data_IF_209412791692
#
_entry.id   IF_209412791692
#
_cell.length_a   1.000
_cell.length_b   1.000
_cell.length_c   1.000
_cell.angle_alpha   90.00
_cell.angle_beta   90.00
_cell.angle_gamma   90.00
#
_symmetry.space_group_name_H-M   'P 1'
#
loop_
_entity.id
_entity.type
_entity.pdbx_description
1 polymer ?
#
# COMPACT_ATOMS: atom_id res chain seq x y z
N UNK A 1 15.90 -22.28 -25.91
CA UNK A 1 15.67 -22.36 -24.15
C UNK A 1 14.83 -21.25 -24.37
N UNK A 2 13.48 -21.73 -23.89
CA UNK A 2 12.66 -21.14 -23.47
C UNK A 2 12.75 -20.12 -22.31
N UNK A 3 12.93 -19.16 -22.38
CA UNK A 3 13.37 -17.86 -21.55
C UNK A 3 12.31 -17.55 -20.53
N UNK A 4 12.45 -17.87 -19.23
CA UNK A 4 11.23 -17.47 -18.20
C UNK A 4 11.09 -16.20 -17.71
N UNK A 5 10.01 -16.44 -16.90
CA UNK A 5 9.57 -15.08 -16.39
C UNK A 5 9.65 -15.34 -14.66
N UNK A 6 9.83 -14.34 -13.99
CA UNK A 6 9.31 -14.98 -12.55
C UNK A 6 8.72 -13.61 -12.07
N UNK A 7 8.19 -14.04 -10.52
CA UNK A 7 7.64 -13.12 -9.81
C UNK A 7 8.23 -13.46 -8.67
N UNK A 8 8.70 -12.43 -7.84
CA UNK A 8 9.52 -12.61 -6.34
C UNK A 8 8.47 -12.15 -5.32
N UNK A 9 8.29 -13.00 -4.68
CA UNK A 9 7.23 -12.66 -3.26
C UNK A 9 7.73 -12.67 -1.83
N UNK A 10 7.44 -12.59 -0.80
CA UNK A 10 7.64 -12.46 0.61
C UNK A 10 6.38 -13.29 1.25
N UNK A 11 5.51 -13.18 0.54
CA UNK A 11 3.93 -13.86 1.36
C UNK A 11 3.94 -15.24 1.05
N UNK A 12 2.84 -15.69 1.92
CA UNK A 12 2.18 -16.85 1.64
C UNK A 12 1.88 -16.67 0.63
N UNK A 13 1.16 -17.33 -1.05
CA UNK A 13 0.57 -17.48 -2.02
C UNK A 13 -0.90 -18.08 -1.03
N UNK A 14 -2.00 -17.21 -1.39
CA UNK A 14 -3.41 -17.62 -1.23
C UNK A 14 -3.96 -18.44 -2.23
N UNK A 15 -4.58 -19.15 -2.08
CA UNK A 15 -5.47 -19.46 -3.63
C UNK A 15 -5.99 -19.08 -4.02
N UNK A 16 -6.24 -18.71 -5.62
CA UNK A 16 -6.73 -17.35 -6.61
C UNK A 16 -5.62 -16.54 -6.51
N UNK A 17 -4.52 -16.37 -6.13
CA UNK A 17 -3.82 -14.96 -6.39
C UNK A 17 -3.32 -15.28 -7.62
N UNK A 18 -3.86 -14.45 -8.89
CA UNK A 18 -3.89 -14.47 -10.16
C UNK A 18 -2.81 -13.48 -10.85
N UNK A 19 -2.22 -12.91 -10.33
CA UNK A 19 -0.95 -12.19 -10.90
C UNK A 19 -0.26 -12.55 -12.11
N UNK A 20 0.51 -14.12 -11.86
CA UNK A 20 1.26 -14.51 -12.70
C UNK A 20 0.17 -15.36 -14.01
N UNK A 21 -1.26 -15.96 -13.75
CA UNK A 21 -2.06 -16.10 -14.91
C UNK A 21 -2.12 -14.45 -15.81
N UNK A 22 -2.21 -13.72 -15.17
CA UNK A 22 -2.48 -12.54 -15.86
C UNK A 22 -1.29 -11.82 -16.65
N UNK A 23 -0.53 -12.09 -15.82
CA UNK A 23 1.18 -11.54 -16.73
C UNK A 23 1.23 -12.44 -17.81
N UNK A 24 1.04 -14.12 -17.76
CA UNK A 24 1.27 -15.00 -18.48
C UNK A 24 0.29 -14.74 -20.01
N UNK A 25 -1.05 -14.13 -19.94
CA UNK A 25 -1.91 -14.06 -20.86
C UNK A 25 -1.52 -12.68 -21.49
N UNK A 26 -1.25 -11.69 -20.62
CA UNK A 26 -0.97 -10.52 -21.13
C UNK A 26 0.79 -10.44 -22.24
N UNK A 27 1.47 -11.11 -21.45
CA UNK A 27 2.54 -11.72 -22.66
C UNK A 27 3.40 -12.83 -23.65
N UNK A 28 2.19 -13.76 -23.30
CA UNK A 28 2.07 -14.99 -23.80
C UNK A 28 3.31 -15.40 -23.56
N UNK A 29 3.61 -15.13 -22.43
CA UNK A 29 5.00 -16.21 -21.76
C UNK A 29 5.07 -16.49 -20.39
N UNK A 30 5.65 -17.77 -20.52
CA UNK A 30 5.31 -18.08 -19.03
C UNK A 30 5.94 -17.35 -18.04
N UNK A 31 5.41 -17.59 -16.33
CA UNK A 31 5.72 -16.75 -14.85
C UNK A 31 5.67 -17.76 -14.62
N UNK A 32 6.73 -17.94 -13.80
CA UNK A 32 6.84 -19.03 -12.42
C UNK A 32 7.03 -17.54 -11.26
N UNK A 33 6.67 -18.56 -9.98
CA UNK A 33 6.47 -17.68 -8.64
C UNK A 33 7.71 -18.46 -7.82
N UNK A 34 8.60 -17.58 -6.92
CA UNK A 34 9.87 -17.39 -6.29
C UNK A 34 9.70 -17.09 -5.32
N UNK A 35 9.71 -17.57 -4.20
CA UNK A 35 8.75 -17.55 -2.79
C UNK A 35 9.73 -17.60 -1.82
N UNK A 36 10.23 -16.44 -0.67
CA UNK A 36 10.45 -16.68 0.67
C UNK A 36 9.89 -15.91 1.43
N UNK A 37 9.14 -16.43 2.48
CA UNK A 37 8.21 -15.66 3.63
C UNK A 37 9.26 -15.10 4.12
N UNK A 38 9.18 -13.65 4.36
CA UNK A 38 9.98 -12.91 5.22
C UNK A 38 9.24 -12.11 6.05
N UNK A 39 7.94 -11.88 5.87
CA UNK A 39 6.70 -10.77 6.68
C UNK A 39 6.48 -11.93 8.09
N UNK A 40 6.77 -13.04 8.16
CA UNK A 40 6.59 -13.64 9.35
C UNK A 40 7.41 -13.26 10.12
N UNK A 41 8.83 -12.91 10.14
CA UNK A 41 9.62 -12.25 11.15
C UNK A 41 9.43 -10.61 11.13
N UNK A 42 8.92 -10.67 12.83
CA UNK A 42 7.69 -9.48 13.44
C UNK A 42 8.23 -9.51 15.12
N UNK A 43 8.32 -8.37 15.04
CA UNK A 43 8.22 -8.57 16.98
C UNK A 43 9.88 -8.17 17.49
N UNK A 44 10.57 -9.20 17.13
CA UNK A 44 12.28 -9.41 18.00
C UNK A 44 13.23 -8.87 17.02
N UNK A 45 14.42 -8.04 17.66
CA UNK A 45 15.34 -7.83 16.55
C UNK A 45 16.31 -8.51 16.20
N UNK A 46 16.23 -10.49 16.77
CA UNK A 46 16.60 -11.42 15.70
C UNK A 46 15.62 -11.58 14.75
N UNK A 47 14.53 -11.65 15.00
CA UNK A 47 13.73 -11.78 13.66
C UNK A 47 13.99 -10.38 12.17
N UNK A 48 14.21 -9.44 12.57
CA UNK A 48 14.85 -8.14 12.10
C UNK A 48 15.81 -8.27 11.42
N UNK A 49 16.92 -9.07 12.13
CA UNK A 49 18.72 -9.67 11.62
C UNK A 49 18.08 -10.72 10.52
N UNK A 50 16.96 -11.61 10.70
CA UNK A 50 17.07 -12.53 10.31
C UNK A 50 16.52 -11.89 8.49
N UNK A 51 14.95 -11.41 8.78
CA UNK A 51 14.75 -11.10 7.61
C UNK A 51 15.41 -9.81 6.98
N UNK A 52 15.97 -9.34 7.39
CA UNK A 52 17.02 -8.26 6.56
C UNK A 52 18.15 -8.86 5.63
N UNK A 53 18.42 -10.55 6.36
CA UNK A 53 19.39 -11.23 5.99
C UNK A 53 18.71 -12.11 4.55
N UNK A 54 18.05 -12.05 4.75
CA UNK A 54 16.63 -13.00 3.44
C UNK A 54 16.83 -11.72 2.33
N UNK A 55 16.29 -10.13 2.91
CA UNK A 55 16.50 -9.61 2.00
C UNK A 55 17.55 -9.27 0.33
N UNK A 56 19.04 -9.91 1.12
CA UNK A 56 19.83 -9.97 0.30
C UNK A 56 20.34 -11.32 0.10
N UNK A 57 19.98 -12.12 0.17
CA UNK A 57 20.53 -13.99 -0.19
C UNK A 57 19.38 -14.40 -0.81
N UNK A 58 18.02 -13.87 -0.96
CA UNK A 58 17.27 -14.42 -1.58
C UNK A 58 17.35 -13.68 -3.25
N UNK A 59 17.52 -12.49 -3.02
CA UNK A 59 17.95 -11.88 -4.23
C UNK A 59 19.46 -12.12 -5.04
N UNK A 60 20.25 -12.60 -4.20
CA UNK A 60 21.48 -13.36 -4.60
C UNK A 60 21.75 -14.77 -5.47
N UNK A 61 20.36 -15.19 -4.24
CA UNK A 61 20.04 -17.10 -5.45
C UNK A 61 19.69 -16.46 -6.48
N UNK A 62 18.46 -15.77 -6.73
CA UNK A 62 17.57 -15.22 -7.91
C UNK A 62 18.87 -14.64 -9.30
N UNK A 63 20.05 -13.71 -8.40
CA UNK A 63 21.34 -13.37 -9.35
C UNK A 63 21.63 -14.60 -10.06
N UNK A 64 22.49 -15.63 -8.96
CA UNK A 64 23.26 -17.04 -9.71
C UNK A 64 22.14 -17.65 -11.22
N UNK A 65 20.96 -17.48 -11.02
CA UNK A 65 20.29 -18.27 -11.94
C UNK A 65 19.43 -17.08 -12.83
N UNK A 66 20.44 -15.46 -12.95
CA UNK A 66 19.49 -14.64 -13.82
C UNK A 66 19.22 -15.10 -15.02
N UNK A 67 19.95 -15.66 -15.92
CA UNK A 67 20.44 -15.91 -17.15
C UNK A 67 19.04 -17.08 -17.97
N UNK A 68 18.29 -17.46 -16.70
CA UNK A 68 17.22 -18.05 -16.94
C UNK A 68 15.34 -17.17 -17.35
N UNK A 69 16.26 -15.77 -16.60
CA UNK A 69 14.52 -14.92 -16.79
C UNK A 69 14.79 -13.89 -17.75
N UNK A 70 13.93 -14.13 -18.40
CA UNK A 70 14.08 -12.45 -19.15
C UNK A 70 13.15 -11.12 -18.46
N UNK A 71 12.02 -11.69 -17.72
CA UNK A 71 11.64 -10.37 -16.89
C UNK A 71 11.09 -11.22 -15.45
N UNK A 72 12.11 -10.33 -14.65
CA UNK A 72 12.02 -10.53 -13.54
C UNK A 72 10.97 -9.18 -12.45
N UNK A 73 9.44 -9.67 -12.17
CA UNK A 73 9.22 -8.77 -10.78
C UNK A 73 8.98 -9.03 -9.76
N UNK A 74 9.91 -7.94 -9.07
CA UNK A 74 9.51 -8.39 -7.61
C UNK A 74 8.30 -7.42 -6.41
N UNK A 75 7.36 -8.48 -6.22
CA UNK A 75 6.64 -8.16 -5.38
C UNK A 75 7.11 -6.97 -3.95
N UNK A 76 8.30 -7.62 -3.37
CA UNK A 76 8.83 -7.05 -2.20
C UNK A 76 9.82 -6.13 -2.93
N UNK A 77 9.79 -4.81 -2.85
CA UNK A 77 10.90 -3.78 -3.11
C UNK A 77 12.28 -4.20 -2.70
N UNK A 78 12.61 -4.86 -1.46
CA UNK A 78 14.39 -5.32 -1.09
C UNK A 78 14.52 -6.61 -2.22
N UNK A 79 13.63 -7.38 -2.82
CA UNK A 79 13.88 -8.40 -3.38
C UNK A 79 14.60 -7.98 -5.12
N UNK A 80 13.73 -7.25 -5.25
CA UNK A 80 14.15 -6.31 -6.83
C UNK A 80 15.15 -5.30 -6.50
N UNK A 81 15.46 -4.42 -5.73
CA UNK A 81 16.86 -3.26 -5.41
C UNK A 81 17.78 -4.54 -4.72
N UNK A 82 18.29 -5.60 -3.91
CA UNK A 82 19.12 -5.94 -3.98
C UNK A 82 19.36 -7.18 -5.12
N UNK A 83 18.46 -7.86 -6.24
CA UNK A 83 18.52 -8.29 -7.26
C UNK A 83 19.90 -7.12 -7.88
N UNK A 84 19.08 -6.01 -8.00
CA UNK A 84 20.03 -4.99 -8.63
C UNK A 84 21.17 -4.05 -8.40
N UNK A 85 20.99 -4.49 -6.99
CA UNK A 85 22.59 -4.17 -5.94
C UNK A 85 23.51 -5.23 -6.30
N UNK A 86 23.53 -6.57 -6.05
CA UNK A 86 24.27 -7.44 -6.39
C UNK A 86 24.62 -7.51 -8.01
N UNK A 87 24.01 -6.94 -8.74
CA UNK A 87 24.17 -7.32 -9.98
C UNK A 87 25.45 -6.07 -10.40
N UNK A 88 25.17 -5.03 -10.03
CA UNK A 88 25.90 -3.57 -9.92
C UNK A 88 26.86 -4.03 -9.64
N UNK A 89 27.26 -4.64 -7.94
CA UNK A 89 28.48 -4.82 -7.20
C UNK A 89 28.99 -5.92 -8.07
N UNK A 90 28.77 -7.28 -8.55
CA UNK A 90 29.48 -7.81 -9.10
C UNK A 90 29.68 -7.50 -11.03
N UNK A 91 29.62 -6.25 -11.45
CA UNK A 91 29.85 -6.07 -12.54
C UNK A 91 28.98 -6.77 -13.61
N UNK A 92 27.95 -7.53 -13.28
CA UNK A 92 27.46 -8.38 -14.73
C UNK A 92 26.12 -7.83 -15.43
N UNK A 93 26.73 -9.29 -16.47
CA UNK A 93 25.75 -8.39 -17.84
C UNK A 93 24.41 -8.26 -17.70
N UNK A 94 24.02 -7.32 -17.71
CA UNK A 94 22.05 -7.19 -17.29
C UNK A 94 21.89 -7.97 -18.79
N UNK A 95 20.91 -8.83 -18.53
CA UNK A 95 19.96 -10.21 -19.29
C UNK A 95 18.60 -10.28 -18.62
N UNK A 96 18.08 -9.52 -17.83
CA UNK A 96 16.31 -9.39 -17.53
C UNK A 96 16.12 -7.65 -17.51
N UNK A 97 15.38 -7.74 -17.65
CA UNK A 97 14.15 -6.58 -17.70
C UNK A 97 13.58 -6.80 -15.81
N UNK A 98 13.84 -5.53 -15.31
CA UNK A 98 13.58 -5.68 -13.54
C UNK A 98 12.45 -4.37 -13.58
N UNK A 99 11.19 -5.08 -12.87
CA UNK A 99 10.17 -4.20 -12.71
C UNK A 99 9.66 -4.45 -10.94
N UNK A 100 10.11 -3.35 -10.57
CA UNK A 100 9.81 -3.57 -8.78
C UNK A 100 8.48 -2.83 -8.62
N UNK A 101 8.07 -4.04 -7.60
CA UNK A 101 6.44 -3.16 -7.19
C UNK A 101 6.63 -3.05 -5.93
N UNK A 102 5.68 -1.91 -4.53
CA UNK A 102 5.45 -1.80 -3.47
C UNK A 102 6.50 -0.90 -3.26
N UNK A 103 6.87 0.11 -3.94
CA UNK A 103 7.80 0.87 -3.65
C UNK A 103 7.31 1.83 -2.36
N UNK A 104 8.22 1.75 -1.47
CA UNK A 104 7.84 2.55 -0.23
C UNK A 104 9.47 3.72 0.30
N UNK A 105 9.70 4.68 0.20
CA UNK A 105 10.66 5.30 1.08
C UNK A 105 10.41 6.44 1.73
N UNK A 106 11.26 6.85 2.79
CA UNK A 106 10.64 7.66 3.73
C UNK A 106 12.29 7.64 4.55
N UNK A 107 12.75 9.65 4.00
CA UNK A 107 14.25 9.57 4.71
C UNK A 107 14.03 9.71 6.01
N UNK A 108 15.33 8.86 6.86
CA UNK A 108 15.63 9.16 8.02
C UNK A 108 16.64 9.99 8.50
N UNK A 109 16.49 10.53 9.68
CA UNK A 109 17.37 11.62 10.08
C UNK A 109 19.00 10.74 10.59
N UNK A 110 19.55 11.43 10.74
CA UNK A 110 20.69 10.91 11.45
C UNK A 110 21.73 9.91 10.24
N UNK A 111 23.13 9.74 11.07
CA UNK A 111 24.17 8.95 9.95
C UNK A 111 23.84 7.89 9.15
N UNK A 112 22.80 7.00 9.99
CA UNK A 112 22.79 5.92 9.43
C UNK A 112 21.31 5.90 8.75
N UNK A 113 20.55 7.09 9.02
CA UNK A 113 19.44 7.41 7.53
C UNK A 113 20.15 8.06 6.31
N UNK A 114 21.11 8.53 6.61
CA UNK A 114 22.32 8.97 5.38
C UNK A 114 23.20 7.78 4.84
N UNK A 115 23.41 6.89 5.70
CA UNK A 115 23.82 5.58 5.10
C UNK A 115 22.80 4.81 4.43
N UNK A 116 21.66 4.54 4.51
CA UNK A 116 20.64 3.81 4.42
C UNK A 116 20.17 4.65 2.79
N UNK A 117 19.82 6.02 2.94
CA UNK A 117 19.81 6.95 1.50
C UNK A 117 20.62 6.40 0.32
N UNK A 118 22.15 6.80 0.82
CA UNK A 118 23.02 6.19 -0.43
C UNK A 118 23.04 5.04 -1.27
N UNK A 119 22.37 4.45 0.13
CA UNK A 119 22.07 2.36 -0.08
C UNK A 119 21.02 2.63 -1.24
N UNK A 120 19.91 3.11 -0.93
CA UNK A 120 18.33 2.96 -1.52
C UNK A 120 19.17 4.00 -3.23
N UNK A 121 19.34 5.01 -3.23
CA UNK A 121 19.84 5.96 -4.36
C UNK A 121 20.71 5.23 -5.04
N UNK A 122 21.85 4.10 -4.44
CA UNK A 122 22.87 3.09 -5.30
C UNK A 122 22.07 1.88 -5.88
N UNK A 123 20.89 1.65 -5.42
CA UNK A 123 20.04 0.55 -5.71
C UNK A 123 18.56 1.37 -7.16
N UNK A 124 17.93 2.44 -6.38
CA UNK A 124 17.39 2.88 -7.43
C UNK A 124 17.96 3.60 -8.65
N UNK A 125 19.01 4.10 -8.56
CA UNK A 125 19.89 4.37 -9.85
C UNK A 125 20.98 3.24 -11.01
N UNK A 126 20.53 2.34 -9.82
CA UNK A 126 20.80 1.11 -10.88
C UNK A 126 20.64 0.66 -12.60
N UNK A 127 21.13 0.43 -13.47
CA UNK A 127 21.00 0.32 -14.64
C UNK A 127 20.33 -1.36 -14.50
N UNK A 128 20.37 -2.00 -13.71
CA UNK A 128 19.46 -3.50 -13.66
C UNK A 128 17.88 -2.95 -13.07
N UNK A 129 17.58 -1.66 -12.65
CA UNK A 129 16.37 -1.32 -12.36
C UNK A 129 15.74 -0.82 -13.36
N UNK A 130 14.79 -1.46 -14.21
CA UNK A 130 13.79 -0.64 -15.49
C UNK A 130 12.76 -0.33 -14.85
N UNK A 131 12.12 -0.26 -14.08
CA UNK A 131 10.72 0.50 -13.39
C UNK A 131 10.85 0.25 -12.08
N UNK A 132 10.12 1.50 -11.28
CA UNK A 132 9.76 1.09 -9.96
C UNK A 132 8.37 1.47 -10.04
N UNK A 133 7.54 0.73 -9.10
CA UNK A 133 6.17 1.48 -9.35
C UNK A 133 5.66 2.07 -7.99
N UNK A 134 5.55 3.04 -8.10
CA UNK A 134 5.00 4.12 -6.91
C UNK A 134 3.32 4.05 -6.50
N UNK A 135 2.52 4.58 -5.62
CA UNK A 135 1.14 4.42 -5.41
C UNK A 135 0.40 5.67 -5.46
N UNK A 136 0.92 6.72 -5.66
CA UNK A 136 0.45 7.63 -5.86
C UNK A 136 1.40 8.68 -6.73
N UNK A 137 0.81 9.54 -7.46
CA UNK A 137 1.27 10.46 -8.47
C UNK A 137 2.26 11.35 -7.82
N UNK A 138 2.28 11.94 -6.84
CA UNK A 138 3.41 13.56 -5.91
C UNK A 138 4.34 12.18 -5.58
N UNK A 139 4.39 11.32 -5.31
CA UNK A 139 5.33 10.37 -4.94
C UNK A 139 6.63 10.01 -6.18
N UNK A 140 6.05 9.80 -7.33
CA UNK A 140 6.70 9.65 -8.72
C UNK A 140 7.78 11.12 -9.06
N UNK A 141 7.39 12.10 -8.69
CA UNK A 141 8.27 13.48 -8.53
C UNK A 141 8.94 13.87 -7.00
N UNK A 142 8.46 13.04 -6.06
CA UNK A 142 9.25 13.14 -5.06
C UNK A 142 10.44 12.66 -4.90
N UNK A 143 9.92 10.93 -5.25
CA UNK A 143 11.40 9.86 -5.40
C UNK A 143 12.02 10.47 -6.57
N UNK A 144 11.75 10.55 -7.59
CA UNK A 144 12.69 11.23 -8.64
C UNK A 144 13.70 12.17 -8.25
N UNK A 145 13.28 12.98 -7.38
CA UNK A 145 13.74 14.27 -6.71
C UNK A 145 14.84 13.75 -5.17
N UNK A 146 13.76 12.91 -4.65
CA UNK A 146 14.87 12.26 -3.16
C UNK A 146 16.18 11.69 -4.44
N UNK A 147 16.38 10.74 -5.11
CA UNK A 147 17.60 9.96 -5.97
C UNK A 147 18.20 10.82 -6.72
N UNK A 148 17.65 11.81 -7.08
CA UNK A 148 18.37 12.66 -8.06
C UNK A 148 18.13 11.82 -9.67
N UNK A 149 17.03 11.24 -10.26
CA UNK A 149 16.51 10.19 -10.95
C UNK A 149 15.59 11.10 -12.14
N UNK A 150 15.26 10.38 -13.56
CA UNK A 150 14.00 10.63 -13.75
C UNK A 150 12.35 10.02 -13.75
N UNK A 151 11.76 11.41 -13.53
CA UNK A 151 10.49 11.21 -12.97
C UNK A 151 9.90 9.31 -13.93
N UNK A 152 10.43 9.19 -14.82
CA UNK A 152 9.88 7.95 -15.62
C UNK A 152 10.36 6.47 -15.13
N UNK A 153 11.37 6.59 -14.32
CA UNK A 153 11.58 5.58 -13.60
C UNK A 153 10.12 5.10 -12.58
N UNK A 154 9.65 5.85 -12.10
CA UNK A 154 9.03 5.57 -11.53
C UNK A 154 7.26 5.45 -12.33
N UNK A 155 6.76 4.54 -12.16
CA UNK A 155 5.77 4.73 -12.67
C UNK A 155 4.42 4.11 -11.77
N UNK A 156 3.81 5.31 -12.11
CA UNK A 156 2.31 5.06 -10.63
C UNK A 156 1.12 4.03 -11.41
N UNK A 157 0.72 3.27 -10.27
CA UNK A 157 0.01 2.27 -10.53
C UNK A 157 -1.05 2.58 -9.02
N UNK A 158 -2.17 2.48 -9.00
CA UNK A 158 -3.11 2.46 -8.06
C UNK A 158 -2.80 1.15 -7.49
N UNK A 159 -2.89 0.87 -5.69
CA UNK A 159 -3.11 -0.17 -5.45
C UNK A 159 -4.56 -0.69 -5.34
N UNK A 160 -4.27 -2.21 -5.13
CA UNK A 160 -5.85 -2.58 -5.34
C UNK A 160 -5.70 -4.31 -4.36
N UNK A 161 -6.94 -4.72 -3.63
CA UNK A 161 -6.64 -5.25 -2.30
C UNK A 161 -7.82 -6.57 -3.13
N UNK A 162 -8.08 -7.48 -2.53
CA UNK A 162 -8.86 -8.89 -2.57
C UNK A 162 -10.27 -7.74 -2.64
N UNK A 163 -11.09 -7.86 -3.01
CA UNK A 163 -12.67 -7.73 -1.96
C UNK A 163 -12.88 -8.65 -0.99
N UNK A 164 -13.44 -8.19 0.34
CA UNK A 164 -13.53 -8.04 1.31
C UNK A 164 -15.02 -8.44 1.80
N UNK A 165 -15.75 -9.58 1.94
CA UNK A 165 -16.65 -10.27 2.12
C UNK A 165 -17.22 -10.49 3.07
N UNK A 166 -18.09 -9.55 3.95
CA UNK A 166 -18.61 -10.03 5.35
C UNK A 166 -19.95 -9.48 4.99
N UNK A 167 -20.91 -10.98 5.20
CA UNK A 167 -22.51 -10.65 4.94
C UNK A 167 -23.42 -10.85 6.60
N UNK A 168 -24.29 -10.10 6.25
CA UNK A 168 -24.69 -9.58 7.89
C UNK A 168 -24.38 -8.84 8.60
N UNK A 169 -23.37 -7.67 8.07
CA UNK A 169 -22.99 -6.35 9.33
C UNK A 169 -24.22 -5.79 9.73
N UNK A 170 -24.13 -5.70 10.80
CA UNK A 170 -24.74 -4.74 11.78
C UNK A 170 -24.27 -3.64 12.02
N UNK A 171 -24.97 -2.44 11.92
CA UNK A 171 -24.16 -0.88 12.14
C UNK A 171 -24.70 -0.54 13.55
N UNK A 172 -23.10 -1.18 14.21
CA UNK A 172 -23.17 -0.56 15.77
C UNK A 172 -22.81 0.76 16.07
N UNK A 173 -23.21 1.86 15.20
CA UNK A 173 -23.04 3.03 15.33
C UNK A 173 -21.74 3.62 16.16
N UNK A 174 -20.65 3.28 15.57
CA UNK A 174 -19.67 3.88 15.89
C UNK A 174 -18.45 4.34 14.50
N UNK A 175 -17.69 5.23 14.93
CA UNK A 175 -16.61 5.78 14.36
C UNK A 175 -15.98 4.49 14.09
N UNK A 176 -15.02 3.93 13.06
CA UNK A 176 -13.80 3.70 12.93
C UNK A 176 -12.38 4.22 12.16
N UNK A 177 -11.28 4.31 13.34
CA UNK A 177 -10.12 4.31 12.57
C UNK A 177 -9.08 3.71 12.92
N UNK A 178 -8.00 3.40 11.71
CA UNK A 178 -7.12 2.30 11.74
C UNK A 178 -5.81 2.89 11.59
N UNK A 179 -5.08 2.77 11.36
CA UNK A 179 -3.37 2.46 10.70
C UNK A 179 -2.68 3.46 11.59
N UNK A 180 -1.29 2.97 11.43
CA UNK A 180 -0.04 3.15 12.17
C UNK A 180 0.74 4.97 11.69
N UNK A 181 0.37 4.96 10.12
CA UNK A 181 1.42 5.61 9.66
C UNK A 181 0.91 7.47 8.97
N UNK A 182 1.34 8.54 9.46
CA UNK A 182 0.57 9.58 8.68
C UNK A 182 -0.90 9.80 9.73
N UNK A 183 -1.23 9.30 10.73
CA UNK A 183 -2.38 9.60 11.35
C UNK A 183 -2.61 10.50 12.15
N UNK A 184 -3.21 11.48 12.35
CA UNK A 184 -3.93 12.91 12.98
C UNK A 184 -5.13 11.94 13.75
N UNK A 185 -4.46 11.40 14.99
CA UNK A 185 -5.72 10.82 16.01
C UNK A 185 -6.03 12.41 17.00
N UNK A 186 -4.83 12.74 17.79
CA UNK A 186 -5.10 14.17 17.77
C UNK A 186 -6.60 14.80 17.42
N UNK A 187 -6.34 15.08 16.33
CA UNK A 187 -7.19 15.66 15.52
C UNK A 187 -8.34 15.57 15.59
N UNK A 188 -8.45 13.74 15.42
CA UNK A 188 -9.92 13.37 15.16
C UNK A 188 -10.85 13.32 16.40
N UNK A 189 -10.12 13.35 17.81
CA UNK A 189 -10.37 13.56 19.23
C UNK A 189 -11.15 14.51 19.47
N UNK A 190 -10.30 16.12 18.64
CA UNK A 190 -10.58 17.23 19.40
C UNK A 190 -11.70 17.45 18.58
N UNK A 191 -12.10 16.76 17.29
CA UNK A 191 -13.40 16.52 16.31
C UNK A 191 -14.60 16.05 17.65
N UNK A 192 -14.31 14.98 18.09
CA UNK A 192 -14.85 14.20 18.89
C UNK A 192 -15.33 14.82 20.34
N UNK A 193 -14.79 15.35 20.39
CA UNK A 193 -15.15 16.15 22.27
C UNK A 193 -15.93 16.93 22.30
N UNK A 194 -16.47 16.91 23.59
CA UNK A 194 -18.26 17.23 23.54
C UNK A 194 -19.17 16.57 22.61
N UNK A 195 -19.18 15.67 21.61
CA UNK A 195 -20.16 14.99 20.73
C UNK A 195 -20.25 13.47 21.66
N UNK A 196 -21.75 12.56 21.41
CA UNK A 196 -22.31 11.42 21.57
C UNK A 196 -21.66 10.31 20.94
N UNK A 197 -21.09 11.03 19.70
CA UNK A 197 -20.61 10.05 18.74
C UNK A 197 -19.09 8.98 19.49
N UNK A 198 -19.67 7.44 19.33
CA UNK A 198 -18.47 6.44 19.77
C UNK A 198 -17.22 6.36 18.74
N UNK A 199 -16.07 6.37 19.34
CA UNK A 199 -15.15 5.82 17.92
C UNK A 199 -14.07 4.78 18.99
N UNK A 200 -13.68 4.02 17.50
CA UNK A 200 -12.79 2.75 18.37
C UNK A 200 -11.65 2.92 17.09
N UNK A 201 -10.43 3.03 17.93
CA UNK A 201 -9.08 3.36 17.13
C UNK A 201 -8.19 2.04 17.37
N UNK A 202 -7.95 1.74 16.40
CA UNK A 202 -7.35 0.34 16.09
C UNK A 202 -6.08 0.64 15.87
N UNK A 203 -5.08 1.25 16.99
CA UNK A 203 -3.85 1.52 16.63
C UNK A 203 -2.73 1.02 17.48
N UNK A 204 -1.70 0.41 17.52
CA UNK A 204 -0.89 -0.53 18.57
C UNK A 204 0.08 0.55 19.20
N UNK A 205 0.43 1.74 18.45
CA UNK A 205 1.41 2.90 18.99
C UNK A 205 0.67 4.25 19.24
N UNK A 206 -0.42 4.25 19.77
CA UNK A 206 -1.14 5.65 19.77
C UNK A 206 -1.89 5.56 20.66
N UNK A 207 -1.78 6.27 21.96
CA UNK A 207 -2.24 6.49 23.46
C UNK A 207 -3.03 7.77 23.23
N UNK A 208 -4.17 8.44 23.63
CA UNK A 208 -4.73 9.50 23.85
C UNK A 208 -3.70 9.92 25.22
N UNK A 209 -3.86 11.63 24.99
CA UNK A 209 -2.78 12.29 26.23
C UNK A 209 -3.69 12.80 27.12
N UNK A 210 -5.26 12.50 27.05
CA UNK A 210 -6.46 12.55 28.22
C UNK A 210 -7.59 10.98 27.83
N UNK A 211 -7.79 10.83 28.71
CA UNK A 211 -9.08 9.77 28.83
C UNK A 211 -10.27 10.32 27.99
N UNK A 212 -10.92 9.59 26.89
CA UNK A 212 -12.26 9.92 26.25
C UNK A 212 -13.62 8.74 26.55
N UNK A 213 -14.30 9.08 26.97
CA UNK A 213 -15.57 8.77 27.31
C UNK A 213 -15.99 7.63 26.52
N UNK A 214 -16.09 8.61 25.10
CA UNK A 214 -16.86 8.25 23.98
C UNK A 214 -15.58 7.50 22.99
N UNK A 215 -14.39 7.36 23.26
CA UNK A 215 -13.38 6.68 22.31
C UNK A 215 -12.40 5.55 23.13
N UNK A 216 -12.26 4.37 22.48
CA UNK A 216 -11.79 3.50 23.03
C UNK A 216 -10.51 2.74 21.79
N UNK A 217 -9.25 3.06 22.23
CA UNK A 217 -8.39 2.54 21.78
C UNK A 217 -7.92 1.34 21.88
N UNK A 218 -7.64 0.61 20.56
CA UNK A 218 -7.76 -1.01 20.65
C UNK A 218 -5.98 -1.22 20.25
N UNK A 219 -5.05 -1.51 21.25
CA UNK A 219 -3.45 -2.10 20.35
C UNK A 219 -3.23 -2.80 19.79
N UNK A 220 -4.37 -4.26 20.23
CA UNK A 220 -3.96 -5.17 19.44
C UNK A 220 -4.91 -6.13 18.62
N UNK A 221 -5.58 -4.79 17.72
CA UNK A 221 -7.14 -5.08 16.30
C UNK A 221 -6.12 -5.33 15.33
N UNK A 222 -5.90 -6.11 15.26
CA UNK A 222 -4.75 -6.54 13.75
C UNK A 222 -5.85 -7.54 12.75
N UNK A 223 -5.98 -7.58 11.50
CA UNK A 223 -6.18 -8.13 10.07
C UNK A 223 -7.64 -8.45 9.94
N UNK A 224 -8.03 -9.51 10.77
CA UNK A 224 -9.50 -10.34 10.83
C UNK A 224 -10.27 -9.65 11.82
N UNK A 225 -9.61 -8.85 12.93
CA UNK A 225 -10.30 -8.50 13.95
C UNK A 225 -10.91 -7.07 13.60
N UNK A 226 -9.37 -6.12 12.72
CA UNK A 226 -9.70 -5.33 12.46
C UNK A 226 -10.60 -4.93 11.30
N UNK A 227 -10.65 -5.55 10.58
CA UNK A 227 -12.00 -5.85 9.20
C UNK A 227 -12.50 -6.16 9.73
N UNK A 228 -13.09 -7.07 11.05
CA UNK A 228 -14.73 -7.14 11.46
C UNK A 228 -15.10 -6.16 12.60
N UNK A 229 -14.62 -5.38 12.92
CA UNK A 229 -14.80 -4.01 13.53
C UNK A 229 -15.04 -2.27 12.78
N UNK A 230 -14.34 -3.03 11.32
CA UNK A 230 -15.05 -1.89 10.16
C UNK A 230 -15.86 -2.52 10.05
N UNK A 231 -16.04 -3.61 9.40
CA UNK A 231 -17.70 -4.21 8.91
C UNK A 231 -18.89 -3.80 10.02
N UNK A 232 -18.70 -3.68 10.90
CA UNK A 232 -19.65 -2.95 12.05
C UNK A 232 -19.95 -1.68 12.23
N UNK A 233 -18.58 -0.61 11.71
CA UNK A 233 -19.09 1.10 12.30
C UNK A 233 -19.91 1.49 11.37
N UNK A 234 -20.21 2.84 11.87
CA UNK A 234 -20.92 3.45 10.97
C UNK A 234 -20.11 4.52 9.48
N UNK A 235 -19.35 4.40 10.32
CA UNK A 235 -18.36 5.13 9.02
C UNK A 235 -17.03 4.87 9.12
N UNK A 236 -15.71 5.31 8.88
CA UNK A 236 -14.36 4.70 8.27
C UNK A 236 -13.66 6.87 8.69
N UNK A 237 -12.87 6.45 9.65
CA UNK A 237 -12.68 7.86 9.80
C UNK A 237 -11.22 7.57 9.12
N UNK A 238 -10.43 8.46 8.81
CA UNK A 238 -8.88 8.50 8.30
C UNK A 238 -8.27 9.63 7.86
N UNK A 239 -8.01 10.54 9.55
CA UNK A 239 -7.57 11.55 9.65
C UNK A 239 -5.94 11.48 9.39
N UNK A 240 -5.73 12.35 8.71
CA UNK A 240 -4.07 12.18 8.12
C UNK A 240 -3.35 13.92 8.48
N UNK A 241 -2.48 13.00 8.65
CA UNK A 241 -1.39 14.82 9.32
C UNK A 241 -0.78 15.34 7.99
N UNK A 242 0.03 14.47 7.36
CA UNK A 242 1.06 15.25 6.34
C UNK A 242 0.20 15.17 4.59
N UNK A 243 0.37 16.02 4.27
CA UNK A 243 -0.17 15.80 3.16
C UNK A 243 0.72 15.26 1.79
N UNK A 244 2.15 15.09 2.29
CA UNK A 244 2.96 14.34 1.15
C UNK A 244 3.34 13.38 0.95
N UNK A 245 2.76 12.48 2.00
CA UNK A 245 2.72 11.13 2.61
C UNK A 245 2.00 10.15 2.11
N UNK A 246 1.98 9.59 0.99
CA UNK A 246 0.96 8.26 0.72
C UNK A 246 0.87 7.65 1.23
N UNK A 247 -0.34 7.86 2.15
CA UNK A 247 -0.98 6.85 3.15
C UNK A 247 -2.53 7.09 3.58
N UNK A 248 -2.92 5.95 3.80
CA UNK A 248 -4.45 5.60 4.09
C UNK A 248 -4.94 4.56 3.06
N UNK A 249 -4.46 4.80 2.08
CA UNK A 249 -5.22 3.90 1.01
C UNK A 249 -5.34 2.25 1.43
N UNK A 250 -4.85 1.60 1.83
CA UNK A 250 -5.05 0.90 1.94
C UNK A 250 -6.93 0.19 2.95
N UNK A 251 -6.85 1.14 4.09
CA UNK A 251 -7.88 1.45 4.74
C UNK A 251 -8.70 2.12 3.95
N UNK A 252 -9.03 2.84 3.19
CA UNK A 252 -9.64 3.68 2.03
C UNK A 252 -10.41 2.41 1.50
N UNK A 253 -9.70 1.40 0.96
CA UNK A 253 -10.18 0.12 -0.22
C UNK A 253 -10.66 -0.88 0.91
N UNK A 254 -10.20 -0.74 2.15
CA UNK A 254 -10.60 -1.94 2.81
C UNK A 254 -12.35 -1.18 2.85
N UNK A 255 -12.41 0.13 3.11
CA UNK A 255 -13.51 0.61 4.28
C UNK A 255 -14.76 0.98 2.64
N UNK A 256 -14.14 0.96 1.40
CA UNK A 256 -15.08 0.81 0.10
C UNK A 256 -15.31 -0.67 -0.32
N UNK A 257 -14.37 -1.56 0.07
CA UNK A 257 -14.41 -3.04 -0.67
C UNK A 257 -15.54 -3.25 0.62
N UNK A 258 -15.86 -2.90 1.48
CA UNK A 258 -16.84 -3.39 2.97
C UNK A 258 -18.32 -2.46 3.04
N UNK A 259 -18.01 -1.83 1.58
CA UNK A 259 -19.37 -0.59 1.59
C UNK A 259 -19.55 -0.12 2.55
N UNK A 260 -18.27 0.69 3.09
CA UNK A 260 -18.69 1.73 4.47
C UNK A 260 -18.37 3.02 3.87
N UNK A 261 -19.10 4.21 4.48
CA UNK A 261 -18.70 5.39 4.44
C UNK A 261 -17.60 5.88 5.08
N UNK A 262 -16.67 6.49 4.10
CA UNK A 262 -15.10 7.26 4.63
C UNK A 262 -14.79 8.81 4.42
N UNK A 263 -14.81 9.18 5.49
CA UNK A 263 -14.37 10.34 5.73
C UNK A 263 -12.83 10.61 5.83
N UNK A 264 -12.52 11.26 5.34
CA UNK A 264 -10.78 11.45 4.95
C UNK A 264 -10.55 12.96 5.21
N UNK A 265 -9.16 13.14 5.29
CA UNK A 265 -8.26 14.52 5.30
C UNK A 265 -8.13 14.69 3.70
N UNK A 266 -8.33 16.05 3.28
CA UNK A 266 -7.73 16.56 2.25
C UNK A 266 -6.73 16.21 1.34
N UNK A 267 -5.93 15.41 1.53
CA UNK A 267 -4.64 15.15 0.72
C UNK A 267 -4.10 14.84 -0.42
N UNK A 268 -3.24 15.02 -0.67
CA UNK A 268 -2.97 14.60 -2.26
C UNK A 268 -2.91 12.98 -2.16
N UNK A 269 -2.07 12.30 -1.19
CA UNK A 269 -2.05 10.83 -1.03
C UNK A 269 -2.81 10.55 -1.67
N UNK A 270 -4.30 10.86 -1.03
CA UNK A 270 -5.72 10.02 -1.12
C UNK A 270 -6.42 10.07 -2.54
N UNK A 271 -6.42 11.26 -3.30
CA UNK A 271 -7.08 11.89 -4.47
C UNK A 271 -7.15 11.01 -5.67
N UNK A 272 -6.09 9.98 -5.60
CA UNK A 272 -5.60 8.69 -6.88
C UNK A 272 -6.61 7.96 -6.13
N UNK A 273 -7.19 7.64 -5.46
CA UNK A 273 -8.46 6.77 -4.74
C UNK A 273 -9.61 7.07 -4.41
N UNK A 274 -10.04 8.69 -4.69
CA UNK A 274 -11.16 9.20 -3.92
C UNK A 274 -11.60 9.73 -5.44
N UNK A 275 -12.60 9.84 -5.55
CA UNK A 275 -13.73 10.58 -6.42
C UNK A 275 -15.34 11.07 -5.86
N UNK A 276 -15.26 12.33 -5.74
CA UNK A 276 -16.68 13.07 -6.13
C UNK A 276 -17.55 12.07 -5.84
N UNK A 277 -18.18 12.04 -3.97
CA UNK A 277 -18.84 11.14 -3.74
C UNK A 277 -18.87 9.94 -3.33
N UNK A 278 -18.00 9.43 -3.87
CA UNK A 278 -16.98 7.88 -2.99
C UNK A 278 -16.51 8.37 -1.73
N UNK A 279 -16.23 9.03 -1.27
CA UNK A 279 -15.73 9.73 0.09
C UNK A 279 -15.75 10.82 0.72
N UNK A 280 -16.30 11.51 1.58
CA UNK A 280 -16.38 12.88 2.27
C UNK A 280 -14.75 12.75 2.35
N UNK A 281 -14.26 14.04 1.21
CA UNK A 281 -12.45 14.41 1.63
C UNK A 281 -13.28 15.79 1.74
N UNK A 282 -12.31 16.58 2.64
CA UNK A 282 -12.28 17.80 3.72
C UNK A 282 -11.25 17.73 4.62
N UNK A 283 -11.20 19.43 4.29
CA UNK A 283 -9.52 19.89 4.92
C UNK A 283 -9.50 18.75 6.68
N UNK A 284 -8.49 19.29 7.51
CA UNK A 284 -8.51 18.92 8.67
C UNK A 284 -8.73 20.41 9.49
N UNK A 285 -10.10 20.65 9.50
CA UNK A 285 -11.10 21.25 10.34
C UNK A 285 -12.02 20.90 11.23
N UNK A 286 -12.15 21.36 12.12
CA UNK A 286 -12.82 20.39 13.19
C UNK A 286 -14.35 20.54 13.06
N UNK A 287 -15.04 22.01 12.96
CA UNK A 287 -16.45 22.05 12.81
C UNK A 287 -16.52 21.36 11.28
N UNK A 288 -16.24 21.39 10.36
CA UNK A 288 -16.23 20.91 9.02
C UNK A 288 -16.78 19.16 9.41
N UNK A 289 -15.50 18.68 9.62
CA UNK A 289 -15.38 16.89 10.30
C UNK A 289 -16.87 17.31 11.07
N UNK A 290 -17.29 17.83 12.04
CA UNK A 290 -18.55 17.29 13.20
C UNK A 290 -19.53 17.62 12.01
N UNK A 291 -19.80 18.15 11.53
CA UNK A 291 -21.12 18.60 10.08
C UNK A 291 -20.94 17.30 9.37
N UNK A 292 -20.26 16.80 8.92
CA UNK A 292 -19.66 15.74 7.94
C UNK A 292 -20.04 14.69 8.93
N UNK A 293 -19.41 14.43 10.20
CA UNK A 293 -19.75 13.32 10.63
C UNK A 293 -21.46 13.09 11.12
N UNK A 294 -21.87 14.60 11.74
CA UNK A 294 -23.25 14.84 12.15
C UNK A 294 -24.12 14.14 11.00
N UNK A 295 -24.14 14.38 9.60
CA UNK A 295 -24.12 14.33 8.67
C UNK A 295 -24.49 12.73 7.94
N UNK A 296 -23.48 11.89 8.13
CA UNK A 296 -23.31 10.45 7.97
C UNK A 296 -24.02 9.65 9.21
N UNK A 297 -24.70 10.40 10.04
CA UNK A 297 -25.16 9.68 11.13
C UNK A 297 -26.43 9.78 11.18
N UNK A 298 -27.15 10.81 10.56
CA UNK A 298 -28.47 11.40 10.83
C UNK A 298 -28.85 11.08 9.08
N UNK A 299 -27.96 11.60 8.04
CA UNK A 299 -28.94 11.52 6.84
C UNK A 299 -28.50 10.00 6.15
N UNK A 300 -29.53 8.87 6.13
CA UNK A 300 -29.10 7.70 5.94
C UNK A 300 -28.94 7.51 4.42
N UNK A 301 -29.59 8.39 3.58
CA UNK A 301 -29.59 8.41 2.46
C UNK A 301 -28.12 8.80 1.87
N UNK A 302 -28.14 9.74 2.19
CA UNK A 302 -26.23 10.43 2.25
C UNK A 302 -25.30 9.37 2.80
N UNK A 303 -25.37 8.59 4.02
CA UNK A 303 -24.35 7.72 4.12
C UNK A 303 -24.40 6.60 3.32
N UNK A 304 -26.22 5.83 2.74
CA UNK A 304 -25.42 4.67 1.74
C UNK A 304 -25.32 5.25 0.28
N UNK A 305 -25.23 6.64 -0.31
CA UNK A 305 -24.61 6.95 -1.40
C UNK A 305 -23.50 7.26 -1.26
N UNK A 306 -22.78 7.60 -0.44
CA UNK A 306 -21.38 7.65 -0.36
C UNK A 306 -20.34 6.20 -0.02
N UNK A 307 -21.61 5.29 0.53
CA UNK A 307 -20.81 3.80 0.29
C UNK A 307 -20.39 3.27 -0.46
N UNK A 308 -21.85 3.35 -1.26
CA UNK A 308 -22.66 2.36 -2.25
C UNK A 308 -22.01 2.92 -4.00
N UNK A 309 -21.52 3.94 -4.01
CA UNK A 309 -20.45 4.68 -5.10
C UNK A 309 -18.79 4.37 -4.46
N UNK A 310 -18.73 4.49 -3.58
CA UNK A 310 -17.40 4.11 -3.16
C UNK A 310 -17.11 2.58 -2.81
N UNK A 311 -18.43 1.40 -2.77
CA UNK A 311 -17.72 0.19 -3.20
C UNK A 311 -17.83 0.18 -4.63
N UNK A 312 -18.96 0.70 -5.55
CA UNK A 312 -18.97 0.46 -7.15
C UNK A 312 -17.39 0.93 -7.90
N UNK A 313 -16.86 2.09 -7.15
CA UNK A 313 -15.42 2.46 -7.45
C UNK A 313 -14.66 1.35 -7.13
N UNK A 314 -14.88 1.29 -5.80
CA UNK A 314 -13.65 -0.16 -6.05
C UNK A 314 -13.34 -1.61 -6.41
N UNK A 315 -14.98 -1.85 -6.62
CA UNK A 315 -14.95 -3.25 -7.20
C UNK A 315 -14.27 -2.60 -9.02
N UNK A 316 -14.66 -1.52 -9.66
CA UNK A 316 -14.44 -1.21 -10.75
C UNK A 316 -12.71 -0.92 -11.21
N UNK A 317 -12.51 -0.47 -10.22
CA UNK A 317 -10.47 -0.25 -10.20
C UNK A 317 -10.01 -0.06 -9.32
N UNK A 318 -10.40 -0.68 -7.78
CA UNK A 318 -9.10 -0.99 -6.92
C UNK A 318 -9.44 -2.43 -6.61
N UNK A 319 -9.81 -3.43 -7.28
CA UNK A 319 -10.16 -5.14 -6.98
C UNK A 319 -8.23 -5.19 -7.34
N UNK A 320 -7.86 -6.39 -6.79
CA UNK A 320 -6.75 -7.17 -6.69
C UNK A 320 -6.69 -7.58 -8.57
N UNK A 321 -7.40 -7.94 -9.06
CA UNK A 321 -7.69 -7.92 -10.76
C UNK A 321 -7.41 -7.07 -11.36
N UNK A 322 -8.00 -5.82 -11.06
CA UNK A 322 -7.71 -4.56 -12.19
C UNK A 322 -6.01 -4.38 -11.51
N UNK A 323 -5.36 -4.32 -10.50
CA UNK A 323 -4.51 -3.88 -10.20
C UNK A 323 -3.06 -4.93 -10.83
N UNK A 324 -3.45 -6.44 -10.66
CA UNK A 324 -3.10 -7.30 -11.21
C UNK A 324 -2.89 -7.02 -12.92
N UNK A 325 -4.32 -6.26 -13.45
CA UNK A 325 -4.48 -5.99 -14.88
C UNK A 325 -3.50 -4.81 -15.27
N UNK A 326 -3.39 -3.66 -14.64
CA UNK A 326 -2.60 -2.88 -14.61
C UNK A 326 -0.52 -2.94 -14.55
N UNK A 327 -0.46 -3.78 -13.62
CA UNK A 327 0.71 -4.20 -13.63
C UNK A 327 1.03 -5.08 -15.17
N UNK A 328 0.36 -5.49 -15.40
CA UNK A 328 0.25 -6.82 -16.33
C UNK A 328 0.68 -5.92 -17.63
N UNK A 329 -0.45 -4.42 -17.84
CA UNK A 329 0.00 -3.88 -19.11
C UNK A 329 1.55 -2.89 -18.56
N UNK A 330 1.83 -2.60 -17.85
CA UNK A 330 3.13 -2.09 -17.62
C UNK A 330 4.26 -2.78 -17.75
N UNK A 331 4.17 -4.41 -17.05
CA UNK A 331 5.16 -5.50 -17.75
C UNK A 331 5.44 -5.76 -19.32
N UNK A 332 3.94 -5.98 -19.66
CA UNK A 332 3.98 -6.13 -21.06
C UNK A 332 4.74 -5.37 -22.17
N UNK A 333 4.49 -3.63 -21.79
CA UNK A 333 4.84 -2.34 -22.41
C UNK A 333 6.32 -2.62 -22.41
N UNK A 334 7.42 -3.11 -21.87
CA UNK A 334 8.48 -3.39 -21.79
C UNK A 334 9.14 -3.48 -23.22
N UNK A 335 9.86 -2.31 -23.24
CA UNK A 335 11.13 -2.74 -24.81
C UNK A 335 11.60 -3.53 -23.96
N UNK A 336 11.71 -5.03 -24.74
CA UNK A 336 12.73 -6.37 -24.32
C UNK A 336 14.53 -5.22 -24.96
N UNK A 337 15.37 -4.86 -23.79
CA UNK A 337 16.21 -4.65 -24.63
C UNK A 337 17.18 -5.99 -25.39
N UNK A 338 17.39 -5.14 -26.66
CA UNK A 338 18.12 -5.91 -27.57
C UNK A 338 17.89 -7.47 -27.62
N UNK A 339 17.84 -8.02 -28.93
CA UNK A 339 18.09 -9.02 -30.17
C UNK A 339 19.31 -9.08 -29.94
#
# INVERSE_FOLDING_TARGET
MSTLNTILIDFKLTPGWGLARTLARATGEEWIIEQRQTNQFHGSPVANVWRMMWYFLFPLQVVLRRKRYRRIVAWQQFFGLNFAFWCRLLHLRKVSDLTVLTFIYKRKPGFLGNLYHRYMTYCVNSPYVDRIVCYSREERELYAAAFGTRPERFVHLQLGIAPIERPNCDDRGYIFASGRSNRNYDFLLDVLRGTTHKCVIACDNYTPRHPYDNVTVLHDCFDEQMIDMMAHCRCVAIPLKDATVSSGQLVILQAMSLGKPVICSDVAGIKDYVEPGTAVMIPNDVAAWRDALLRLFTDEAFARQIAGQGHELFLSRFSEQAMHERIARVVANSCCYGR
#
